data_IF_775359096646
#
_entry.id   IF_775359096646
#
_cell.length_a   1.000
_cell.length_b   1.000
_cell.length_c   1.000
_cell.angle_alpha   90.00
_cell.angle_beta   90.00
_cell.angle_gamma   90.00
#
_symmetry.space_group_name_H-M   'P 1'
#
loop_
_entity.id
_entity.type
_entity.pdbx_description
1 polymer ?
#
# COMPACT_ATOMS: atom_id res chain seq x y z
N UNK A 1 3.93 -8.90 -10.63
CA UNK A 1 2.44 -9.35 -10.35
C UNK A 1 2.98 -10.96 -9.50
N UNK A 2 2.46 -10.61 -8.17
CA UNK A 2 3.16 -11.49 -6.82
C UNK A 2 2.08 -12.35 -6.59
N UNK A 3 0.95 -12.95 -7.51
CA UNK A 3 -0.15 -13.47 -7.42
C UNK A 3 -0.16 -14.51 -7.99
N UNK A 4 0.80 -14.71 -9.48
CA UNK A 4 0.78 -16.02 -9.72
C UNK A 4 2.09 -16.14 -9.98
N UNK A 5 2.15 -17.59 -9.19
CA UNK A 5 3.83 -18.08 -9.49
C UNK A 5 4.66 -18.46 -11.18
N UNK A 6 4.14 -18.30 -11.85
CA UNK A 6 4.52 -17.90 -13.54
C UNK A 6 5.38 -17.07 -13.78
N UNK A 7 5.27 -15.31 -12.49
CA UNK A 7 5.75 -14.31 -12.94
C UNK A 7 6.94 -14.09 -11.82
N UNK A 8 7.34 -14.90 -10.83
CA UNK A 8 7.94 -14.55 -10.30
C UNK A 8 9.47 -14.13 -10.34
N UNK A 9 10.11 -15.11 -11.62
CA UNK A 9 11.53 -14.34 -12.06
C UNK A 9 11.29 -13.05 -12.12
N UNK A 10 10.74 -12.89 -13.29
CA UNK A 10 10.12 -11.18 -13.43
C UNK A 10 9.65 -10.49 -13.09
N UNK A 11 9.16 -10.64 -11.75
CA UNK A 11 8.60 -10.14 -10.35
C UNK A 11 10.24 -9.77 -9.81
N UNK A 12 10.59 -10.49 -9.48
CA UNK A 12 12.08 -10.27 -8.97
C UNK A 12 12.83 -9.28 -9.41
N UNK A 13 12.86 -9.92 -10.95
CA UNK A 13 14.18 -9.11 -12.41
C UNK A 13 14.01 -7.06 -11.77
N UNK A 14 12.61 -6.83 -12.00
CA UNK A 14 11.70 -6.01 -11.88
C UNK A 14 12.14 -5.40 -10.52
N UNK A 15 12.04 -5.52 -9.43
CA UNK A 15 12.48 -5.33 -7.96
C UNK A 15 14.12 -4.90 -8.12
N UNK A 16 14.90 -5.69 -8.18
CA UNK A 16 15.91 -5.55 -8.19
C UNK A 16 16.44 -3.80 -9.15
N UNK A 17 15.81 -3.92 -10.60
CA UNK A 17 16.31 -2.63 -11.66
C UNK A 17 15.63 -1.20 -10.69
N UNK A 18 14.62 -1.82 -9.46
CA UNK A 18 13.53 -0.58 -9.07
C UNK A 18 14.84 -0.33 -7.81
N UNK A 19 15.24 -1.43 -7.16
CA UNK A 19 16.26 -1.26 -5.64
C UNK A 19 17.35 -0.37 -6.33
N UNK A 20 18.00 -0.65 -7.50
CA UNK A 20 18.73 0.70 -8.24
C UNK A 20 18.66 1.75 -8.44
N UNK A 21 17.38 2.03 -9.14
CA UNK A 21 16.97 3.53 -9.56
C UNK A 21 16.54 4.04 -8.26
N UNK A 22 15.94 3.21 -6.97
CA UNK A 22 15.72 3.65 -5.79
C UNK A 22 17.54 3.62 -4.77
N UNK A 23 17.94 3.72 -4.83
CA UNK A 23 19.30 4.36 -4.44
C UNK A 23 19.82 5.32 -5.08
N UNK A 24 19.79 5.09 -6.19
CA UNK A 24 20.40 6.87 -6.92
C UNK A 24 19.74 7.41 -6.58
N UNK A 25 18.52 7.57 -6.24
CA UNK A 25 17.24 8.67 -5.74
C UNK A 25 17.30 8.70 -4.19
N UNK A 26 18.38 8.45 -3.41
CA UNK A 26 18.41 7.99 -2.29
C UNK A 26 17.01 7.61 -1.59
N UNK A 27 15.90 6.95 -2.37
CA UNK A 27 14.93 6.20 -2.15
C UNK A 27 15.14 4.91 -1.13
N UNK A 28 14.03 5.29 0.01
CA UNK A 28 14.22 4.20 1.24
C UNK A 28 13.01 3.40 1.10
N UNK A 29 12.34 3.62 0.56
CA UNK A 29 10.78 2.81 0.06
C UNK A 29 10.28 2.60 -1.02
N UNK A 30 9.77 1.45 -1.41
CA UNK A 30 9.57 0.87 -2.81
C UNK A 30 7.93 0.44 -2.34
N UNK A 31 6.89 1.09 -3.07
CA UNK A 31 5.67 0.41 -3.45
C UNK A 31 5.20 -0.63 -4.04
N UNK A 32 4.37 -2.01 -3.52
CA UNK A 32 4.26 -3.34 -4.09
C UNK A 32 3.00 -2.94 -4.41
N UNK A 33 2.71 -3.55 -5.16
CA UNK A 33 0.88 -4.09 -5.92
C UNK A 33 0.88 -5.30 -5.75
N UNK A 34 0.12 -6.01 -5.98
CA UNK A 34 -0.59 -7.36 -5.89
C UNK A 34 -0.40 -7.68 -7.49
N UNK A 35 -0.93 -7.34 -8.47
CA UNK A 35 -0.87 -7.11 -10.02
C UNK A 35 0.02 -6.00 -10.70
N UNK A 36 0.39 -6.55 -12.00
CA UNK A 36 1.19 -5.98 -12.34
C UNK A 36 0.37 -4.91 -13.36
N UNK A 37 1.01 -3.68 -13.52
CA UNK A 37 0.14 -3.33 -14.41
C UNK A 37 0.43 -3.45 -16.05
N UNK A 38 -0.64 -3.49 -16.59
CA UNK A 38 -0.26 -4.12 -18.18
C UNK A 38 -0.01 -2.29 -19.36
N UNK A 39 -0.15 -2.15 -20.47
CA UNK A 39 -0.50 -0.88 -20.95
C UNK A 39 -1.23 -0.09 -20.76
N UNK A 40 -1.24 1.33 -20.98
CA UNK A 40 -1.85 2.37 -20.51
C UNK A 40 -2.43 1.98 -19.15
N UNK A 41 -1.93 1.85 -18.14
CA UNK A 41 -1.74 1.50 -16.97
C UNK A 41 -3.26 0.67 -16.41
N UNK A 42 -3.59 -0.16 -16.90
CA UNK A 42 -4.57 -1.12 -16.76
C UNK A 42 -3.98 -2.43 -16.03
N UNK A 43 -4.92 -2.58 -14.92
CA UNK A 43 -4.47 -3.69 -14.37
C UNK A 43 -4.17 -5.15 -15.05
N UNK A 44 -3.27 -6.17 -14.87
CA UNK A 44 -3.11 -7.49 -15.43
C UNK A 44 -4.00 -7.82 -14.74
N UNK A 45 -4.85 -9.09 -14.96
CA UNK A 45 -5.41 -10.22 -14.68
C UNK A 45 -5.17 -10.98 -14.34
N UNK A 46 -4.00 -11.24 -15.19
CA UNK A 46 -2.96 -12.69 -14.75
C UNK A 46 -2.76 -13.40 -13.01
N UNK A 47 -3.25 -14.46 -13.18
CA UNK A 47 -3.24 -15.04 -12.21
C UNK A 47 -4.54 -15.30 -11.43
N UNK A 48 -5.54 -14.12 -11.86
CA UNK A 48 -6.73 -14.04 -11.34
C UNK A 48 -7.89 -15.45 -11.05
N UNK A 49 -7.49 -16.01 -12.17
CA UNK A 49 -8.31 -17.36 -12.04
C UNK A 49 -7.64 -18.12 -11.39
N UNK A 50 -6.48 -18.03 -10.93
CA UNK A 50 -6.19 -19.27 -10.08
C UNK A 50 -6.76 -19.21 -8.70
N UNK A 51 -6.93 -20.36 -7.91
CA UNK A 51 -7.70 -20.40 -6.47
C UNK A 51 -6.76 -19.64 -5.62
N UNK A 52 -7.72 -19.20 -4.77
CA UNK A 52 -7.58 -18.87 -3.25
C UNK A 52 -6.15 -19.12 -2.78
N UNK A 53 -5.80 -20.19 -2.68
CA UNK A 53 -4.89 -21.02 -1.85
C UNK A 53 -3.52 -21.04 -2.88
N UNK A 54 -3.45 -20.83 -4.44
CA UNK A 54 -2.44 -20.98 -5.05
C UNK A 54 -1.69 -19.54 -5.10
N UNK A 55 -2.64 -18.57 -4.90
CA UNK A 55 -1.90 -17.23 -4.89
C UNK A 55 -1.96 -16.55 -3.37
N UNK A 56 -2.17 -16.82 -2.65
CA UNK A 56 -1.84 -17.00 -1.03
C UNK A 56 -0.68 -17.02 -1.33
N UNK A 57 -0.01 -18.53 -1.31
CA UNK A 57 0.91 -19.56 -1.67
C UNK A 57 2.24 -18.53 -2.76
N UNK A 58 1.53 -18.22 -3.67
CA UNK A 58 2.42 -17.51 -4.42
C UNK A 58 3.20 -16.39 -3.90
N UNK A 59 2.24 -15.46 -3.23
CA UNK A 59 1.92 -14.26 -2.88
C UNK A 59 3.24 -14.24 -1.87
N UNK A 60 3.22 -15.13 -0.93
CA UNK A 60 4.00 -15.44 0.32
C UNK A 60 4.96 -15.93 0.29
N UNK A 61 5.27 -16.75 -1.39
CA UNK A 61 6.68 -17.16 -1.59
C UNK A 61 7.34 -15.86 -2.43
N UNK A 62 6.94 -15.14 -3.19
CA UNK A 62 7.12 -13.89 -3.82
C UNK A 62 7.80 -13.14 -3.25
N UNK A 63 6.85 -12.82 -2.01
CA UNK A 63 7.18 -11.53 -0.86
C UNK A 63 8.53 -12.21 0.07
N UNK A 64 8.86 -13.28 0.22
CA UNK A 64 10.29 -13.92 1.23
C UNK A 64 10.98 -13.37 0.13
N UNK A 65 10.92 -13.96 -0.90
CA UNK A 65 12.14 -13.72 -2.07
C UNK A 65 12.22 -11.95 -2.10
N UNK A 66 11.24 -11.42 -2.40
CA UNK A 66 11.27 -10.01 -2.53
C UNK A 66 11.93 -9.24 -1.00
N UNK A 67 11.86 -9.28 0.43
CA UNK A 67 12.03 -9.22 1.47
C UNK A 67 13.90 -9.52 1.59
N UNK A 68 14.27 -10.39 1.14
CA UNK A 68 15.86 -10.68 0.76
C UNK A 68 16.21 -9.80 -0.24
N UNK A 69 15.64 -9.74 -1.32
CA UNK A 69 16.33 -8.34 -2.21
C UNK A 69 16.08 -6.94 -1.66
N UNK A 70 15.58 -6.39 -0.64
CA UNK A 70 14.89 -5.37 0.09
C UNK A 70 15.86 -5.35 0.59
N UNK A 71 16.22 -6.44 1.89
CA UNK A 71 17.34 -6.71 2.88
C UNK A 71 18.66 -5.95 2.25
N UNK A 72 19.23 -6.90 0.97
CA UNK A 72 20.47 -6.63 0.51
C UNK A 72 20.69 -5.21 0.02
N UNK A 73 19.23 -4.41 -0.41
CA UNK A 73 19.39 -3.45 -1.12
C UNK A 73 19.26 -1.74 0.27
N UNK A 74 18.93 -2.43 1.62
CA UNK A 74 18.84 -1.70 2.24
C UNK A 74 17.36 -0.50 2.32
N UNK A 75 16.41 -1.08 1.58
CA UNK A 75 14.80 -0.32 1.13
C UNK A 75 13.81 -1.49 2.28
N UNK A 76 12.99 -1.05 2.15
CA UNK A 76 11.22 -1.41 2.81
C UNK A 76 10.49 -1.23 1.41
N UNK A 77 9.91 -2.40 1.31
CA UNK A 77 8.76 -3.00 0.32
C UNK A 77 7.65 -2.38 1.24
N UNK A 78 6.82 -1.62 0.38
CA UNK A 78 5.76 -1.03 1.23
C UNK A 78 4.13 -1.79 0.56
N UNK A 79 3.82 -2.55 0.83
CA UNK A 79 2.79 -3.77 0.27
C UNK A 79 1.52 -2.99 -0.05
N UNK A 80 0.35 -2.30 -0.64
CA UNK A 80 0.07 -1.61 -1.11
C UNK A 80 -1.82 -2.07 -1.31
N UNK A 81 -2.83 -2.46 -0.37
CA UNK A 81 -4.04 -2.79 -0.83
C UNK A 81 -5.34 -2.12 -1.62
N UNK A 82 -5.44 -1.93 -2.56
CA UNK A 82 -6.19 -1.16 -3.38
C UNK A 82 -7.74 -1.48 -3.90
N UNK A 83 -8.50 -0.25 -3.80
CA UNK A 83 -9.70 -0.52 -3.83
C UNK A 83 -9.88 -0.99 -5.46
N UNK A 84 -11.02 -1.39 -5.48
CA UNK A 84 -11.00 -2.12 -7.16
C UNK A 84 -11.97 -0.94 -7.65
N UNK A 85 -12.73 0.10 -7.00
CA UNK A 85 -13.19 1.13 -7.93
C UNK A 85 -11.82 1.76 -8.29
N UNK A 86 -10.85 2.10 -8.03
CA UNK A 86 -9.94 2.59 -8.52
C UNK A 86 -8.89 1.91 -9.43
N UNK A 87 -8.98 0.31 -9.42
CA UNK A 87 -8.45 -0.56 -9.83
C UNK A 87 -9.06 -1.79 -10.18
N UNK A 88 -10.28 -2.01 -11.08
CA UNK A 88 -10.99 -2.87 -11.32
C UNK A 88 -10.20 -4.16 -11.63
N UNK A 89 -10.17 -5.45 -10.49
CA UNK A 89 -9.46 -6.68 -10.98
C UNK A 89 -8.16 -6.97 -10.46
N UNK A 90 -8.30 -5.75 -9.39
CA UNK A 90 -7.25 -5.87 -8.28
C UNK A 90 -7.65 -7.14 -7.34
N UNK A 91 -6.50 -7.74 -6.92
CA UNK A 91 -6.41 -8.65 -6.10
C UNK A 91 -6.99 -8.23 -4.35
N UNK A 92 -5.52 -7.85 -4.43
CA UNK A 92 -5.47 -7.57 -2.89
C UNK A 92 -6.03 -6.09 -2.05
N UNK A 93 -7.50 -5.96 -2.11
CA UNK A 93 -8.26 -5.35 -1.95
C UNK A 93 -8.46 -4.48 0.17
N UNK A 94 -8.18 -5.65 0.78
CA UNK A 94 -8.01 -5.33 2.31
C UNK A 94 -6.94 -4.93 2.71
N UNK A 95 -6.69 -4.27 4.02
CA UNK A 95 -6.04 -4.29 4.75
C UNK A 95 -5.65 -5.73 5.72
N UNK A 96 -6.73 -6.34 5.90
CA UNK A 96 -6.55 -7.55 6.45
C UNK A 96 -5.76 -8.60 5.75
N UNK A 97 -5.77 -8.74 4.76
CA UNK A 97 -5.44 -9.95 3.51
C UNK A 97 -3.98 -9.44 3.46
N UNK A 98 -3.35 -8.49 3.44
CA UNK A 98 -2.31 -7.65 3.16
C UNK A 98 -1.20 -8.09 4.77
N UNK A 99 -1.59 -7.90 6.08
CA UNK A 99 -1.05 -8.01 6.79
C UNK A 99 -0.84 -9.15 7.58
N UNK A 100 -1.55 -10.44 7.50
CA UNK A 100 -2.01 -11.35 6.99
C UNK A 100 -0.61 -12.52 6.57
N UNK A 101 -0.16 -11.93 5.23
CA UNK A 101 0.74 -12.08 4.56
C UNK A 101 2.09 -11.92 4.91
N UNK A 102 2.13 -10.45 5.32
CA UNK A 102 2.98 -9.76 5.70
C UNK A 102 3.97 -10.23 7.19
N UNK A 103 2.93 -10.97 8.26
CA UNK A 103 2.92 -11.15 9.31
C UNK A 103 3.80 -12.59 9.30
N UNK A 104 3.27 -13.41 7.65
CA UNK A 104 3.55 -15.04 7.59
C UNK A 104 5.23 -14.80 7.06
N UNK A 105 5.38 -13.58 6.33
CA UNK A 105 6.94 -13.45 5.67
C UNK A 105 7.83 -12.80 6.78
N UNK A 106 7.45 -12.30 7.70
CA UNK A 106 8.07 -11.56 9.19
C UNK A 106 9.47 -11.28 9.00
N UNK A 107 9.35 -10.14 7.73
CA UNK A 107 10.96 -9.57 7.99
C UNK A 107 10.55 -7.92 7.99
N UNK A 108 11.42 -7.54 8.29
CA UNK A 108 11.29 -6.12 8.96
C UNK A 108 11.21 -5.02 7.45
N UNK A 109 11.72 -5.45 6.50
CA UNK A 109 11.82 -5.14 5.17
C UNK A 109 10.35 -4.70 4.43
N UNK A 110 9.82 -5.95 4.93
CA UNK A 110 7.89 -5.54 4.30
C UNK A 110 7.23 -4.76 5.53
N UNK A 111 6.43 -4.17 4.55
CA UNK A 111 5.47 -3.28 6.02
C UNK A 111 4.51 -2.95 4.70
N UNK A 112 3.03 -2.56 5.59
CA UNK A 112 1.43 -2.51 4.93
C UNK A 112 1.77 -1.21 4.68
N UNK A 113 1.55 -0.77 3.06
CA UNK A 113 1.05 0.60 3.27
C UNK A 113 -0.41 0.62 3.34
N UNK A 114 -0.95 1.31 4.20
CA UNK A 114 -2.28 1.54 4.46
C UNK A 114 -3.27 3.01 4.05
N UNK A 115 -3.33 2.73 2.76
CA UNK A 115 -3.99 3.85 2.09
C UNK A 115 -5.13 4.12 2.73
N UNK A 116 -5.74 5.00 3.13
CA UNK A 116 -7.29 5.56 4.02
C UNK A 116 -8.09 5.75 3.37
N UNK A 117 -8.18 5.87 2.20
CA UNK A 117 -8.75 6.44 0.57
C UNK A 117 -9.10 5.29 0.11
N UNK A 118 -8.23 4.19 0.18
CA UNK A 118 -8.69 3.08 -0.59
C UNK A 118 -9.56 2.08 0.38
N UNK A 119 -8.77 1.79 1.86
CA UNK A 119 -9.82 0.85 2.99
C UNK A 119 -10.88 1.53 3.46
N UNK A 120 -11.58 3.04 3.44
CA UNK A 120 -12.39 3.57 3.61
C UNK A 120 -13.48 2.96 2.28
N UNK A 121 -13.02 3.10 0.82
CA UNK A 121 -13.61 2.48 0.05
C UNK A 121 -14.18 1.09 0.43
N UNK A 122 -13.19 -0.36 0.73
CA UNK A 122 -13.14 -1.39 0.71
C UNK A 122 -13.76 -1.85 2.46
N UNK A 123 -13.27 -0.83 3.20
CA UNK A 123 -13.45 -1.97 4.10
C UNK A 123 -14.24 -1.11 5.65
N UNK A 124 -14.16 0.28 5.04
CA UNK A 124 -14.41 1.01 6.44
C UNK A 124 -14.04 0.92 7.50
N UNK A 125 -14.65 1.42 8.78
CA UNK A 125 -14.27 0.99 10.12
C UNK A 125 -12.54 1.18 10.12
N UNK A 126 -12.27 2.19 9.72
CA UNK A 126 -10.82 2.61 9.51
C UNK A 126 -10.12 2.65 11.41
N UNK A 127 -10.82 2.75 11.78
CA UNK A 127 -10.77 2.90 13.62
C UNK A 127 -9.79 1.47 13.79
N UNK A 128 -10.97 0.38 13.70
CA UNK A 128 -10.60 -0.61 14.03
C UNK A 128 -10.25 -1.56 13.05
N UNK A 129 -9.24 -1.08 11.91
CA UNK A 129 -8.97 -1.30 10.90
C UNK A 129 -7.10 -1.21 11.01
N UNK A 130 -6.95 0.04 11.22
CA UNK A 130 -5.70 0.64 11.67
C UNK A 130 -5.07 -0.04 12.75
N UNK A 131 -5.53 0.19 14.25
CA UNK A 131 -5.50 -1.14 15.46
C UNK A 131 -5.00 -2.21 15.32
N UNK A 132 -5.84 -3.08 14.28
CA UNK A 132 -5.56 -4.82 14.13
C UNK A 132 -4.50 -4.83 13.95
N UNK A 133 -3.57 -3.77 12.92
CA UNK A 133 -2.86 -3.78 11.81
C UNK A 133 -1.60 -3.22 12.14
N UNK A 134 -1.31 -2.05 13.56
CA UNK A 134 -0.61 -1.23 13.76
C UNK A 134 0.89 -1.66 13.96
N UNK A 135 0.91 -3.00 14.15
CA UNK A 135 2.13 -3.76 14.38
C UNK A 135 2.72 -3.57 12.70
N UNK A 136 2.35 -3.84 11.60
CA UNK A 136 2.79 -3.84 9.99
C UNK A 136 2.60 -3.03 9.54
N UNK A 137 1.73 -1.78 9.61
CA UNK A 137 1.74 -0.62 9.39
C UNK A 137 3.20 0.02 9.06
N UNK A 138 3.88 0.31 7.95
CA UNK A 138 5.07 1.40 8.01
C UNK A 138 4.93 2.33 7.15
N UNK A 139 3.31 2.72 6.42
CA UNK A 139 3.42 3.83 5.60
C UNK A 139 1.97 4.39 5.08
N UNK A 140 1.89 5.36 5.68
CA UNK A 140 -0.30 5.61 5.60
C UNK A 140 0.06 6.91 4.29
N UNK A 141 -1.00 6.64 3.40
CA UNK A 141 -1.18 7.33 2.20
C UNK A 141 -3.00 8.14 2.78
N UNK A 142 -2.92 9.58 2.55
CA UNK A 142 -4.07 10.42 2.74
C UNK A 142 -4.41 10.80 1.59
N UNK A 143 -5.58 10.72 1.75
CA UNK A 143 -7.00 11.31 0.54
C UNK A 143 -8.15 11.12 0.76
N UNK A 144 -9.18 12.03 0.76
CA UNK A 144 -10.51 11.54 1.32
C UNK A 144 -11.20 11.32 0.13
N UNK A 145 -12.70 10.47 1.11
CA UNK A 145 -13.60 10.11 -0.17
C UNK A 145 -14.66 11.21 0.88
N UNK A 146 -15.87 11.25 -1.22
CA UNK A 146 -15.15 10.71 -2.60
C UNK A 146 -14.22 11.59 -2.77
N UNK A 147 -13.59 10.67 -4.08
CA UNK A 147 -12.65 11.77 -5.09
C UNK A 147 -11.42 11.79 -4.98
N UNK A 148 -10.85 11.47 -3.69
CA UNK A 148 -9.50 11.47 -3.48
C UNK A 148 -8.80 12.65 -2.92
N UNK A 149 -9.16 13.91 -2.85
CA UNK A 149 -9.14 15.03 -2.65
C UNK A 149 -8.20 15.08 -1.48
N UNK A 150 -8.14 16.85 -0.98
CA UNK A 150 -7.65 16.84 0.24
C UNK A 150 -8.36 16.60 1.67
N UNK A 151 -7.45 16.33 2.62
CA UNK A 151 -8.70 15.77 3.88
C UNK A 151 -9.05 17.26 4.34
N UNK A 152 -10.89 16.76 4.93
CA UNK A 152 -11.67 17.92 5.46
C UNK A 152 -12.82 18.19 4.17
N UNK A 153 -12.49 17.59 2.86
CA UNK A 153 -13.34 17.94 2.05
C UNK A 153 -14.12 16.70 1.50
N UNK A 154 -14.11 15.70 2.46
CA UNK A 154 -15.27 14.39 2.43
C UNK A 154 -15.69 13.81 3.74
N UNK A 155 -15.81 12.56 3.53
CA UNK A 155 -16.42 12.05 4.78
C UNK A 155 -15.19 11.49 5.84
N UNK A 156 -14.02 11.63 5.58
CA UNK A 156 -13.80 10.81 6.67
C UNK A 156 -12.82 11.94 7.59
N UNK A 157 -13.49 11.43 8.78
CA UNK A 157 -12.74 12.12 10.07
C UNK A 157 -11.15 12.32 10.59
N UNK A 158 -10.46 12.55 9.57
CA UNK A 158 -8.95 12.95 9.43
C UNK A 158 -8.59 13.45 11.28
N UNK A 159 -9.05 14.61 11.88
CA UNK A 159 -8.88 14.82 12.89
C UNK A 159 -9.15 13.74 13.88
N UNK A 160 -9.80 12.77 13.99
CA UNK A 160 -9.86 11.62 14.91
C UNK A 160 -8.88 11.02 14.55
N UNK A 161 -8.73 10.59 13.20
CA UNK A 161 -7.44 9.62 12.71
C UNK A 161 -6.38 10.15 13.42
N UNK A 162 -5.85 11.55 12.91
CA UNK A 162 -4.15 11.96 13.78
C UNK A 162 -4.50 11.64 14.88
N UNK A 163 -4.99 11.96 15.42
CA UNK A 163 -5.11 11.53 17.12
C UNK A 163 -4.78 9.79 17.13
N UNK A 164 -5.69 9.05 16.67
CA UNK A 164 -5.58 7.62 16.78
C UNK A 164 -3.86 7.64 16.65
N UNK A 165 -3.80 7.88 15.02
CA UNK A 165 -2.33 7.25 14.71
C UNK A 165 -1.15 8.18 16.00
N UNK A 166 -1.24 9.76 15.94
CA UNK A 166 0.23 9.79 16.03
C UNK A 166 -0.05 9.96 17.79
N UNK A 167 -1.07 9.94 18.63
CA UNK A 167 -1.43 10.14 20.05
C UNK A 167 -1.15 8.85 20.81
N UNK A 168 -1.95 7.92 20.52
CA UNK A 168 -2.02 6.60 20.57
C UNK A 168 -1.56 5.43 20.07
N UNK A 169 -1.93 4.94 19.32
CA UNK A 169 -0.55 4.33 18.48
C UNK A 169 1.18 4.47 18.79
N UNK A 170 1.29 6.19 18.25
CA UNK A 170 2.77 6.71 18.26
C UNK A 170 3.29 6.02 16.77
N UNK A 171 2.49 6.10 16.01
CA UNK A 171 3.35 5.96 14.73
C UNK A 171 4.41 6.48 14.03
N UNK A 172 5.46 5.92 14.12
CA UNK A 172 6.64 6.74 13.65
C UNK A 172 7.10 6.52 12.15
N UNK A 173 6.23 5.77 11.55
CA UNK A 173 6.37 5.75 9.79
C UNK A 173 5.94 7.03 8.94
N UNK A 174 5.72 6.33 7.46
CA UNK A 174 5.50 7.53 6.85
C UNK A 174 4.19 8.14 6.91
N UNK A 175 4.05 9.49 6.81
CA UNK A 175 2.61 9.71 6.39
C UNK A 175 3.04 10.58 4.87
N UNK A 176 2.29 10.17 3.87
CA UNK A 176 2.10 10.87 2.28
C UNK A 176 0.83 11.21 2.05
N UNK A 177 0.82 12.62 1.45
CA UNK A 177 -0.48 12.82 0.70
C UNK A 177 -0.60 12.05 -0.91
N UNK A 178 -1.41 11.54 -1.13
CA UNK A 178 -2.05 10.23 -2.71
C UNK A 178 -3.27 11.15 -2.72
N UNK A 179 -3.14 12.32 -3.01
CA UNK A 179 -4.54 12.78 -3.86
C UNK A 179 -4.71 13.81 -4.76
N UNK A 180 -5.33 14.72 -5.29
CA UNK A 180 -6.00 15.65 -6.41
C UNK A 180 -6.54 16.53 -6.05
N UNK A 181 -5.77 18.11 -5.96
CA UNK A 181 -6.87 19.04 -5.32
C UNK A 181 -8.42 19.07 -5.79
N UNK A 182 -9.47 19.58 -4.68
CA UNK A 182 -10.60 19.53 -5.47
C UNK A 182 -10.78 20.88 -6.16
N UNK A 183 -10.20 22.44 -5.65
CA UNK A 183 -10.26 23.37 -6.11
C UNK A 183 -8.95 23.89 -6.48
N UNK A 184 -8.46 24.37 -5.43
CA UNK A 184 -6.78 25.26 -6.14
C UNK A 184 -5.58 24.34 -5.69
N UNK A 185 -4.09 24.24 -5.54
CA UNK A 185 -3.60 23.94 -5.13
C UNK A 185 -3.22 24.44 -3.99
N UNK A 186 -3.17 25.71 -3.51
CA UNK A 186 -2.73 26.84 -2.50
C UNK A 186 -4.19 25.86 -1.41
N UNK A 187 -5.09 26.05 -1.47
CA UNK A 187 -6.17 25.12 -0.75
C UNK A 187 -5.73 24.17 -0.32
N UNK A 188 -5.13 23.42 -1.27
CA UNK A 188 -4.96 21.84 -1.11
C UNK A 188 -3.81 22.09 -0.28
N UNK A 189 -2.54 22.63 -0.20
CA UNK A 189 -1.65 22.37 0.82
C UNK A 189 -2.07 23.19 2.20
N UNK A 190 -2.83 24.16 2.45
CA UNK A 190 -3.22 24.47 3.61
C UNK A 190 -3.75 22.81 4.22
N UNK A 191 -4.83 22.72 3.89
CA UNK A 191 -5.76 21.66 4.39
C UNK A 191 -4.20 20.14 4.63
N UNK A 192 -3.40 20.22 3.65
CA UNK A 192 -2.52 19.63 4.34
C UNK A 192 -1.89 20.17 5.59
N UNK A 193 -0.90 20.90 5.55
CA UNK A 193 -0.75 21.37 6.91
C UNK A 193 -1.55 21.51 8.08
N UNK A 194 -2.85 21.64 7.34
CA UNK A 194 -3.82 21.11 8.79
C UNK A 194 -4.14 19.96 9.45
N UNK A 195 -3.18 19.21 8.50
CA UNK A 195 -3.40 17.56 8.68
C UNK A 195 -2.19 17.26 9.52
#
# INVERSE_FOLDING_TARGET
NIIDPAHCGEFLDYLKRSAEVAHELDCKNLVLHSNALAEEGRMCTSGNELSERTKIAAATKNLLAAAEVAEDAGLTLQLEPVSTYAKPGYYMTTSASAAEIIRVVDSPRLKLLYDIYHMQLMEGDLANTIRANADVIGYIHIGDVPGRHEPGTGEINYPFLKRLLVDELKFDGIFAFELSPLTTLDACVEAMHAF
#
